data_IF_161561747662
#
_entry.id   IF_161561747662
#
_cell.length_a   1.000
_cell.length_b   1.000
_cell.length_c   1.000
_cell.angle_alpha   90.00
_cell.angle_beta   90.00
_cell.angle_gamma   90.00
#
_symmetry.space_group_name_H-M   'P 1'
#
loop_
_entity.id
_entity.type
_entity.pdbx_description
1 polymer ?
#
# COMPACT_ATOMS: atom_id res chain seq x y z
N UNK A 1 -1.62 -22.09 26.36
CA UNK A 1 -1.37 -22.99 25.27
C UNK A 1 -0.86 -21.96 24.25
N UNK A 2 0.69 -21.80 24.01
CA UNK A 2 1.46 -21.00 22.90
C UNK A 2 1.46 -21.78 22.08
N UNK A 3 0.50 -22.01 20.37
CA UNK A 3 1.32 -22.01 19.35
C UNK A 3 1.95 -22.25 18.83
N UNK A 4 2.67 -23.45 18.69
CA UNK A 4 4.25 -23.44 18.19
C UNK A 4 4.28 -23.36 16.47
N UNK A 5 4.54 -21.99 16.07
CA UNK A 5 4.48 -21.95 14.76
C UNK A 5 5.75 -22.79 14.44
N UNK A 6 5.16 -23.33 13.37
CA UNK A 6 5.68 -24.93 12.72
C UNK A 6 6.51 -23.49 11.51
N UNK A 7 7.88 -24.08 11.71
CA UNK A 7 8.71 -23.22 10.93
C UNK A 7 8.20 -23.59 9.15
N UNK A 8 8.38 -23.07 8.46
CA UNK A 8 8.14 -23.13 6.68
C UNK A 8 9.56 -23.21 5.74
N UNK A 9 9.61 -24.31 5.33
CA UNK A 9 11.48 -24.53 4.86
C UNK A 9 11.47 -23.01 3.76
N UNK A 10 12.40 -23.26 3.57
CA UNK A 10 13.05 -22.13 2.80
C UNK A 10 12.50 -21.66 1.85
N UNK A 11 12.46 -22.95 0.79
CA UNK A 11 12.46 -23.24 -0.07
C UNK A 11 10.38 -22.63 -0.49
N UNK A 12 9.51 -23.24 0.86
CA UNK A 12 8.35 -22.99 0.38
C UNK A 12 7.88 -21.84 0.59
N UNK A 13 8.70 -20.74 1.26
CA UNK A 13 8.72 -19.44 1.84
C UNK A 13 8.63 -18.63 0.07
N UNK A 14 10.01 -19.14 -0.86
CA UNK A 14 9.96 -18.57 -1.95
C UNK A 14 8.70 -18.67 -2.82
N UNK A 15 8.06 -19.88 -2.67
CA UNK A 15 7.18 -20.06 -3.99
C UNK A 15 6.08 -19.41 -3.49
N UNK A 16 5.58 -18.77 -1.97
CA UNK A 16 4.94 -18.51 -1.58
C UNK A 16 4.80 -17.12 -1.48
N UNK A 17 5.90 -16.32 -1.97
CA UNK A 17 6.29 -15.14 -2.03
C UNK A 17 6.06 -14.43 -3.57
N UNK A 18 6.21 -15.69 -4.32
CA UNK A 18 6.44 -15.54 -5.76
C UNK A 18 4.96 -15.44 -5.99
N UNK A 19 3.62 -16.29 -5.48
CA UNK A 19 2.56 -16.47 -5.63
C UNK A 19 1.80 -15.02 -5.43
N UNK A 20 2.24 -14.44 -4.36
CA UNK A 20 1.85 -13.16 -3.65
C UNK A 20 1.93 -12.22 -4.48
N UNK A 21 3.11 -12.09 -4.73
CA UNK A 21 3.54 -10.97 -5.82
C UNK A 21 2.94 -11.04 -6.80
N UNK A 22 2.76 -12.23 -7.63
CA UNK A 22 1.87 -12.23 -8.83
C UNK A 22 0.83 -11.98 -8.56
N UNK A 23 -0.16 -12.24 -7.64
CA UNK A 23 -1.30 -11.70 -7.15
C UNK A 23 -1.84 -10.66 -7.01
N UNK A 24 -0.66 -10.02 -6.25
CA UNK A 24 -0.59 -8.60 -6.17
C UNK A 24 -0.54 -7.76 -7.63
N UNK A 25 0.34 -8.24 -8.48
CA UNK A 25 0.51 -7.23 -9.51
C UNK A 25 -0.65 -7.62 -10.71
N UNK A 26 -1.99 -8.73 -10.58
CA UNK A 26 -2.75 -8.84 -11.44
C UNK A 26 -3.93 -8.30 -10.53
N UNK A 27 -3.92 -8.06 -9.23
CA UNK A 27 -4.96 -7.25 -8.97
C UNK A 27 -5.71 -5.65 -9.20
N UNK A 28 -6.80 -5.77 -9.39
CA UNK A 28 -7.83 -4.43 -9.61
C UNK A 28 -7.72 -3.96 -8.73
N UNK A 29 -7.58 -2.27 -9.04
CA UNK A 29 -7.67 -1.42 -7.53
C UNK A 29 -8.37 0.11 -8.18
N UNK A 30 -9.29 0.10 -8.02
CA UNK A 30 -10.58 0.86 -8.30
C UNK A 30 -10.43 1.89 -6.89
N UNK A 31 -10.77 3.39 -7.55
CA UNK A 31 -11.19 4.51 -5.94
C UNK A 31 -12.93 4.57 -6.36
N UNK A 32 -13.35 4.21 -7.76
CA UNK A 32 -14.81 3.64 -7.64
C UNK A 32 -15.31 2.57 -6.98
N UNK A 33 -16.77 2.50 -6.49
CA UNK A 33 -17.30 1.97 -5.33
C UNK A 33 -17.61 0.82 -6.59
N UNK A 34 -17.73 0.69 -7.39
CA UNK A 34 -18.24 -0.65 -9.13
C UNK A 34 -16.96 -0.68 -10.47
N UNK A 35 -16.86 -1.52 -10.57
CA UNK A 35 -16.07 -1.49 -11.91
C UNK A 35 -16.76 -2.17 -13.21
N UNK A 36 -17.06 -1.11 -14.27
CA UNK A 36 -17.90 -1.21 -15.58
C UNK A 36 -17.44 -2.80 -15.98
N UNK A 37 -18.55 -3.54 -16.26
CA UNK A 37 -18.19 -5.06 -16.51
C UNK A 37 -17.86 -6.15 -15.63
N UNK A 38 -17.97 -5.87 -14.72
CA UNK A 38 -17.84 -6.61 -13.36
C UNK A 38 -18.61 -6.89 -12.16
N UNK A 39 -18.89 -7.99 -11.93
CA UNK A 39 -19.94 -8.03 -10.36
C UNK A 39 -18.98 -8.69 -9.67
N UNK A 40 -19.45 -7.70 -8.67
CA UNK A 40 -19.22 -8.07 -7.44
C UNK A 40 -19.56 -9.04 -6.74
N UNK A 41 -19.47 -10.40 -6.52
CA UNK A 41 -19.88 -11.56 -5.64
C UNK A 41 -20.06 -11.73 -4.55
N UNK A 42 -18.75 -10.71 -3.64
CA UNK A 42 -19.03 -10.81 -2.20
C UNK A 42 -18.00 -9.41 -1.90
N UNK A 43 -18.13 -9.33 -0.73
CA UNK A 43 -17.81 -8.14 -0.01
C UNK A 43 -16.85 -8.36 0.96
N UNK A 44 -15.34 -8.62 1.13
CA UNK A 44 -15.10 -9.57 1.89
C UNK A 44 -14.71 -7.98 3.10
N UNK A 45 -14.16 -7.04 3.01
CA UNK A 45 -14.03 -6.23 3.94
C UNK A 45 -12.87 -5.15 3.90
N UNK A 46 -13.10 -4.29 4.90
CA UNK A 46 -11.53 -3.18 4.75
C UNK A 46 -10.92 -3.99 5.00
N UNK A 47 -9.84 -3.37 4.37
CA UNK A 47 -8.32 -3.61 4.04
C UNK A 47 -7.53 -1.98 3.93
N UNK A 48 -6.45 -2.21 4.53
CA UNK A 48 -5.86 -0.88 4.69
C UNK A 48 -4.20 -1.56 4.50
N UNK A 49 -3.04 -0.10 4.19
CA UNK A 49 -2.10 -0.22 4.36
C UNK A 49 -1.40 0.80 4.69
N UNK A 50 -0.78 0.92 5.41
CA UNK A 50 0.36 2.13 5.12
C UNK A 50 1.97 1.86 5.19
N UNK A 51 2.74 3.35 5.42
CA UNK A 51 3.90 3.66 5.39
C UNK A 51 4.05 4.69 5.99
N UNK A 52 5.25 4.57 7.25
CA UNK A 52 5.48 5.95 7.66
C UNK A 52 7.09 6.06 7.37
N UNK A 53 7.52 7.36 7.00
CA UNK A 53 9.04 7.79 6.71
C UNK A 53 9.15 8.61 7.31
N UNK A 54 10.35 8.71 7.83
CA UNK A 54 11.24 9.52 8.81
C UNK A 54 11.64 10.59 7.52
N UNK A 55 11.32 12.06 7.10
CA UNK A 55 11.37 12.41 6.53
C UNK A 55 12.82 13.18 6.81
N UNK A 56 13.72 12.90 5.83
CA UNK A 56 15.40 12.94 6.32
C UNK A 56 15.88 13.89 6.99
N UNK A 57 16.95 13.06 7.76
CA UNK A 57 17.80 14.34 8.20
C UNK A 57 18.33 15.69 7.87
N UNK A 58 18.64 16.45 8.28
CA UNK A 58 19.34 17.79 8.26
C UNK A 58 19.67 18.87 7.14
N UNK A 59 20.40 17.52 6.70
CA UNK A 59 21.26 17.82 5.23
C UNK A 59 20.16 17.91 3.79
N UNK A 60 18.99 17.25 3.97
CA UNK A 60 18.18 17.21 2.68
C UNK A 60 16.79 17.89 3.15
N UNK A 61 16.94 18.23 4.49
CA UNK A 61 16.34 19.55 5.29
C UNK A 61 16.77 21.06 4.27
N UNK A 62 18.14 21.31 4.48
CA UNK A 62 18.66 22.41 3.87
C UNK A 62 18.96 22.32 2.19
N UNK A 63 18.83 21.30 1.90
CA UNK A 63 18.80 21.30 0.38
C UNK A 63 17.60 20.93 -0.32
N UNK A 64 16.44 20.96 0.51
CA UNK A 64 15.20 20.66 0.36
C UNK A 64 14.29 22.50 0.40
N UNK A 65 15.21 23.43 1.42
CA UNK A 65 14.75 24.86 1.55
C UNK A 65 15.28 25.83 0.77
N UNK A 66 16.69 25.26 0.12
CA UNK A 66 16.78 26.53 -1.01
C UNK A 66 15.73 26.53 -1.97
N UNK A 67 15.36 24.98 -2.58
CA UNK A 67 14.09 24.95 -3.86
C UNK A 67 12.54 25.66 -2.91
N UNK A 68 12.46 25.68 -1.55
CA UNK A 68 11.22 26.06 -1.40
C UNK A 68 11.48 27.50 -1.35
N UNK A 69 12.61 28.24 -1.16
CA UNK A 69 13.17 29.48 -0.73
C UNK A 69 12.20 30.09 -2.92
N UNK A 70 12.90 29.00 -3.81
CA UNK A 70 13.17 29.28 -5.18
C UNK A 70 11.64 29.32 -5.66
N UNK A 71 10.77 28.83 -4.61
CA UNK A 71 9.34 28.57 -5.27
C UNK A 71 9.39 26.98 -6.75
N UNK A 72 9.83 26.07 -6.09
CA UNK A 72 10.56 25.14 -7.23
C UNK A 72 10.34 23.48 -6.04
N UNK A 73 9.82 22.40 -6.98
CA UNK A 73 9.46 21.44 -6.37
C UNK A 73 10.73 21.05 -5.49
N UNK A 74 10.50 20.63 -4.30
CA UNK A 74 11.47 19.15 -3.56
C UNK A 74 11.41 17.86 -4.42
N UNK A 75 12.83 17.63 -4.93
CA UNK A 75 12.41 16.11 -5.64
C UNK A 75 12.23 15.20 -4.94
N UNK A 76 13.63 15.52 -3.62
CA UNK A 76 13.94 14.02 -2.88
C UNK A 76 12.31 14.10 -2.10
N UNK A 77 11.73 14.98 -1.31
CA UNK A 77 10.31 14.44 -0.83
C UNK A 77 9.46 14.01 -2.05
N UNK A 78 9.30 14.54 -3.21
CA UNK A 78 8.56 13.84 -3.97
C UNK A 78 8.76 12.40 -4.56
N UNK A 79 9.83 12.02 -4.44
CA UNK A 79 10.20 10.71 -4.79
C UNK A 79 9.86 9.79 -3.39
N UNK A 80 10.36 10.12 -1.67
CA UNK A 80 10.06 9.70 -0.58
C UNK A 80 8.75 9.40 -0.51
N UNK A 81 7.93 10.63 -0.79
CA UNK A 81 5.98 10.30 -0.76
C UNK A 81 5.60 9.08 -1.48
N UNK A 82 6.42 9.40 -2.88
CA UNK A 82 5.55 8.37 -3.66
C UNK A 82 6.44 7.00 -3.64
N UNK A 83 7.49 6.65 -2.80
CA UNK A 83 7.58 5.06 -2.76
C UNK A 83 6.89 5.22 -1.09
N UNK A 84 6.68 5.98 -0.54
CA UNK A 84 5.68 6.14 0.89
C UNK A 84 4.32 5.07 0.01
N UNK A 85 3.18 6.02 -0.58
CA UNK A 85 2.38 5.54 -1.57
C UNK A 85 2.46 4.25 -2.15
N UNK A 86 3.03 4.41 -2.77
CA UNK A 86 3.51 2.39 -3.49
C UNK A 86 3.72 1.45 -2.67
N UNK A 87 4.45 1.84 -1.34
CA UNK A 87 4.90 0.86 -0.64
C UNK A 87 3.21 0.47 0.80
N UNK A 88 2.75 1.46 1.26
CA UNK A 88 1.57 1.44 1.63
C UNK A 88 0.38 0.82 0.60
N UNK A 89 0.11 1.25 -0.93
CA UNK A 89 -0.17 0.57 -1.80
C UNK A 89 -0.59 -1.10 -1.67
N UNK A 90 1.05 -1.30 -1.99
CA UNK A 90 1.36 -3.14 -1.85
C UNK A 90 0.76 -3.94 -0.44
N UNK A 91 1.20 -2.81 0.98
CA UNK A 91 0.57 -4.11 1.56
C UNK A 91 -0.78 -3.48 2.05
N UNK A 92 -1.53 -2.83 1.39
CA UNK A 92 -2.88 -3.25 1.18
C UNK A 92 -3.19 -4.45 0.59
N UNK A 93 -3.39 -4.38 -0.70
CA UNK A 93 -2.63 -5.03 -1.65
C UNK A 93 -2.83 -6.83 -1.42
N UNK A 94 -1.42 -6.48 -0.26
CA UNK A 94 -1.14 -8.09 -0.12
C UNK A 94 -2.28 -8.40 1.18
N UNK A 95 -2.87 -7.77 1.89
CA UNK A 95 -3.68 -7.74 2.87
C UNK A 95 -4.92 -8.17 2.33
N UNK A 96 -5.68 -7.40 0.70
CA UNK A 96 -6.76 -8.02 0.03
C UNK A 96 -6.67 -9.60 -0.03
N UNK A 97 -5.35 -9.67 -1.15
CA UNK A 97 -4.31 -10.83 -1.55
C UNK A 97 -4.73 -12.22 -0.30
N UNK A 98 -4.42 -11.92 0.96
CA UNK A 98 -4.43 -12.53 2.02
C UNK A 98 -6.06 -13.05 2.72
N UNK A 99 -6.89 -12.25 1.87
CA UNK A 99 -8.44 -12.11 2.63
C UNK A 99 -9.18 -12.85 1.36
N UNK A 100 -8.10 -13.31 0.52
CA UNK A 100 -9.09 -13.74 -0.92
C UNK A 100 -9.52 -12.96 -1.85
N UNK A 101 -9.39 -11.97 -1.41
CA UNK A 101 -10.16 -10.43 -2.57
C UNK A 101 -9.50 -11.02 -3.61
N UNK A 102 -9.94 -10.68 -5.46
CA UNK A 102 -9.19 -10.23 -6.79
C UNK A 102 -9.55 -8.75 -7.19
N UNK A 103 -9.92 -7.98 -6.13
CA UNK A 103 -10.39 -6.67 -6.55
C UNK A 103 -10.49 -5.74 -5.15
N UNK A 104 -10.36 -4.10 -5.23
CA UNK A 104 -10.01 -3.37 -3.87
C UNK A 104 -11.00 -2.19 -4.52
N UNK A 105 -11.85 -2.08 -4.11
CA UNK A 105 -12.76 -0.79 -4.41
C UNK A 105 -12.92 0.57 -3.81
N UNK A 106 -13.55 1.37 -3.56
CA UNK A 106 -13.60 2.75 -3.05
C UNK A 106 -11.91 3.27 -2.59
N UNK A 107 -10.92 3.04 -3.04
CA UNK A 107 -9.50 3.25 -2.51
C UNK A 107 -9.49 4.94 -2.27
N UNK A 108 -9.14 4.68 -1.22
CA UNK A 108 -8.75 6.08 -0.77
C UNK A 108 -7.58 6.27 -0.07
N UNK A 109 -6.82 7.51 -0.18
CA UNK A 109 -5.36 7.94 0.49
C UNK A 109 -5.65 8.72 1.57
N UNK A 110 -5.05 8.79 3.18
CA UNK A 110 -4.90 9.74 4.03
C UNK A 110 -3.49 10.01 4.39
N UNK A 111 -2.83 11.04 4.60
CA UNK A 111 -1.55 11.32 5.14
C UNK A 111 -1.81 12.40 5.73
N UNK A 112 -0.91 11.94 7.41
CA UNK A 112 -1.14 12.59 8.24
C UNK A 112 0.39 12.95 8.74
N UNK A 113 0.48 14.15 9.45
CA UNK A 113 2.09 14.57 10.18
C UNK A 113 2.28 13.50 11.44
N UNK A 114 2.52 12.74 11.88
CA UNK A 114 3.09 12.37 13.28
C UNK A 114 3.62 13.07 14.25
N UNK A 115 4.56 13.74 14.07
CA UNK A 115 5.85 14.46 14.41
C UNK A 115 6.75 15.32 13.31
N UNK A 116 7.19 16.36 13.87
CA UNK A 116 8.41 16.89 12.80
C UNK A 116 9.04 15.68 12.45
N UNK A 117 9.15 15.80 10.94
CA UNK A 117 9.96 14.80 10.34
C UNK A 117 9.57 13.51 10.30
N UNK A 118 8.66 13.27 9.99
CA UNK A 118 7.63 11.90 10.39
C UNK A 118 6.23 12.16 9.78
N UNK A 119 6.33 11.33 8.70
CA UNK A 119 4.98 11.72 7.86
C UNK A 119 4.31 10.15 7.67
N UNK A 120 2.70 10.24 7.78
CA UNK A 120 2.54 8.60 7.43
C UNK A 120 1.26 8.62 6.32
N UNK A 121 1.36 7.98 5.27
CA UNK A 121 0.58 7.60 4.48
C UNK A 121 -0.19 6.44 4.89
N UNK A 122 -1.46 6.35 4.62
CA UNK A 122 -2.59 5.17 4.69
C UNK A 122 -3.11 5.35 3.51
N UNK A 123 -3.78 4.19 3.22
CA UNK A 123 -4.57 3.95 2.47
C UNK A 123 -5.39 2.69 2.98
N UNK A 124 -6.43 3.12 2.64
CA UNK A 124 -8.10 2.20 2.65
C UNK A 124 -9.01 1.95 1.50
N UNK A 125 -9.45 0.35 1.69
CA UNK A 125 -10.66 0.58 0.37
C UNK A 125 -11.36 -0.58 0.91
N UNK A 126 -12.14 -1.16 0.30
CA UNK A 126 -12.87 -2.09 0.53
C UNK A 126 -12.32 -3.73 -0.51
N UNK A 127 -12.07 -4.85 -0.04
CA UNK A 127 -12.02 -6.13 -0.60
C UNK A 127 -12.95 -6.74 -1.11
N UNK A 128 -13.24 -6.92 -2.26
CA UNK A 128 -14.13 -7.69 -2.92
C UNK A 128 -13.95 -8.80 -3.73
N UNK A 129 -14.98 -10.07 -4.01
CA UNK A 129 -14.08 -11.09 -4.76
C UNK A 129 -15.41 -10.78 -5.57
N UNK A 130 -14.87 -10.67 -7.08
CA UNK A 130 -15.28 -10.40 -8.62
C UNK A 130 -15.87 -11.53 -8.85
N UNK A 131 -16.57 -11.64 -9.82
CA UNK A 131 -17.42 -12.96 -10.33
C UNK A 131 -16.45 -13.05 -11.29
N UNK A 132 -15.88 -14.66 -12.04
CA UNK A 132 -15.56 -15.15 -12.76
C UNK A 132 -15.72 -14.04 -14.26
N UNK A 133 -15.46 -13.89 -14.72
CA UNK A 133 -15.57 -13.92 -17.00
C UNK A 133 -15.76 -15.10 -16.81
#
# INVERSE_FOLDING_TARGET
MQKKKIPVPRKLRKVVLTHLDDAVSTMLVVTTDTIPGRKIKKVIGLVMGNSAQVLGIASELTAGLGQILSGGDVPNYNSLLQESRNLALVRLMKQAVLAKANAVVGLRFASSDIMNGLAEVCVYGTAVELENE
#
